data_IF_960028801272
#
_entry.id   IF_960028801272
#
_cell.length_a   1.000
_cell.length_b   1.000
_cell.length_c   1.000
_cell.angle_alpha   90.00
_cell.angle_beta   90.00
_cell.angle_gamma   90.00
#
_symmetry.space_group_name_H-M   'P 1'
#
loop_
_entity.id
_entity.type
_entity.pdbx_description
1 polymer ?
#
# COMPACT_ATOMS: atom_id res chain seq x y z
N UNK A 1 7.71 -12.00 3.70
CA UNK A 1 7.53 -11.96 2.30
C UNK A 1 8.34 -10.64 2.19
N UNK A 2 8.03 -9.62 1.16
CA UNK A 2 8.47 -8.39 1.15
C UNK A 2 6.42 -7.89 0.02
N UNK A 3 6.38 -7.25 0.64
CA UNK A 3 4.78 -6.78 0.64
C UNK A 3 4.88 -5.48 0.37
N UNK A 4 4.51 -5.19 -1.03
CA UNK A 4 4.42 -3.82 -1.51
C UNK A 4 2.98 -3.39 -1.51
N UNK A 5 2.72 -2.27 -0.85
CA UNK A 5 1.03 -1.27 -0.54
C UNK A 5 0.92 -0.26 -1.40
N UNK A 6 0.58 -0.47 -2.20
CA UNK A 6 0.38 0.94 -2.95
C UNK A 6 -0.66 1.65 -2.87
N UNK A 7 -1.14 2.50 -2.61
CA UNK A 7 -2.23 3.50 -2.57
C UNK A 7 -2.37 4.45 -3.23
N UNK A 8 -3.44 5.00 -3.59
CA UNK A 8 -4.10 6.70 -4.06
C UNK A 8 -4.89 7.05 -3.10
N UNK A 9 -5.20 8.26 -2.53
CA UNK A 9 -6.35 8.55 -1.82
C UNK A 9 -6.55 10.45 -1.96
N UNK A 10 -7.54 10.79 -2.07
CA UNK A 10 -8.23 12.06 -1.90
C UNK A 10 -8.64 12.50 -0.50
N UNK A 11 -9.19 11.95 -0.24
CA UNK A 11 -9.66 12.54 1.76
C UNK A 11 -9.26 11.66 3.07
N UNK A 12 -7.68 11.03 2.48
CA UNK A 12 -7.01 10.31 3.28
C UNK A 12 -7.63 8.70 4.08
N UNK A 13 -8.71 8.54 3.48
CA UNK A 13 -9.38 7.35 3.69
C UNK A 13 -8.98 6.17 3.72
N UNK A 14 -8.97 5.98 2.17
CA UNK A 14 -7.59 4.98 1.32
C UNK A 14 -6.31 4.60 2.00
N UNK A 15 -5.42 6.03 2.45
CA UNK A 15 -4.51 6.19 3.00
C UNK A 15 -4.64 5.35 4.54
N UNK A 16 -5.48 5.62 5.05
CA UNK A 16 -6.44 5.07 6.34
C UNK A 16 -5.84 3.51 6.43
N UNK A 17 -6.71 3.07 5.50
CA UNK A 17 -6.82 1.59 4.99
C UNK A 17 -5.44 1.26 5.02
N UNK A 18 -4.94 1.58 3.97
CA UNK A 18 -3.56 0.96 3.65
C UNK A 18 -2.28 0.99 4.44
N UNK A 19 -2.14 2.33 5.70
CA UNK A 19 -1.58 1.66 6.40
C UNK A 19 -1.90 0.99 7.53
N UNK A 20 -3.14 0.97 7.53
CA UNK A 20 -3.93 -0.39 8.66
C UNK A 20 -3.26 -1.48 8.59
N UNK A 21 -3.73 -1.83 7.01
CA UNK A 21 -3.44 -3.51 6.09
C UNK A 21 -1.47 -3.77 6.28
N UNK A 22 -0.81 -2.35 6.55
CA UNK A 22 0.50 -2.50 6.33
C UNK A 22 1.11 -2.71 7.43
N UNK A 23 0.33 -2.24 8.98
CA UNK A 23 0.48 -2.56 10.31
C UNK A 23 0.32 -3.81 10.48
N UNK A 24 -0.79 -4.75 9.66
CA UNK A 24 -1.53 -5.78 10.11
C UNK A 24 -0.27 -6.78 9.08
N UNK A 25 0.22 -6.64 8.22
CA UNK A 25 1.26 -7.00 7.83
C UNK A 25 2.25 -7.57 8.40
N UNK A 26 2.73 -6.54 9.12
CA UNK A 26 3.87 -6.64 10.00
C UNK A 26 3.79 -7.59 11.01
N UNK A 27 2.77 -7.59 11.72
CA UNK A 27 2.27 -8.28 12.93
C UNK A 27 2.03 -9.79 12.35
N UNK A 28 1.99 -10.06 11.26
CA UNK A 28 2.37 -11.18 10.77
C UNK A 28 3.62 -11.72 10.52
N UNK A 29 4.79 -10.73 10.78
CA UNK A 29 6.43 -10.84 9.95
C UNK A 29 6.33 -10.70 8.93
N UNK A 30 6.01 -10.20 8.25
CA UNK A 30 6.21 -9.64 6.90
C UNK A 30 6.66 -8.49 6.80
N UNK A 31 7.81 -8.49 5.65
CA UNK A 31 8.23 -6.83 5.44
C UNK A 31 7.36 -6.24 4.86
N UNK A 32 6.82 -5.14 5.10
CA UNK A 32 5.60 -4.32 4.63
C UNK A 32 6.41 -2.89 4.41
N UNK A 33 6.29 -2.56 2.89
CA UNK A 33 6.04 -1.03 2.43
C UNK A 33 5.19 -0.76 1.85
N UNK A 34 4.40 0.21 2.27
CA UNK A 34 3.41 1.02 2.21
C UNK A 34 3.39 2.75 1.86
N UNK A 35 3.02 2.43 0.24
CA UNK A 35 3.68 4.05 -0.48
C UNK A 35 2.16 4.51 -1.23
N UNK A 36 2.35 6.09 -0.99
CA UNK A 36 1.64 6.68 -2.37
C UNK A 36 2.06 6.55 -3.70
N UNK A 37 0.92 5.81 -4.60
CA UNK A 37 1.36 6.37 -5.66
C UNK A 37 1.91 7.31 -6.21
N UNK A 38 1.86 8.40 -6.23
CA UNK A 38 2.70 9.29 -6.93
C UNK A 38 4.15 9.28 -6.21
N UNK A 39 4.86 8.78 -5.12
CA UNK A 39 5.62 8.45 -4.91
C UNK A 39 6.62 6.74 -4.77
N UNK A 40 5.79 6.29 -5.17
CA UNK A 40 6.15 4.87 -5.51
C UNK A 40 7.14 4.49 -6.28
N UNK A 41 8.02 3.19 -5.92
CA UNK A 41 9.15 3.38 -6.36
C UNK A 41 9.01 1.83 -7.45
N UNK A 42 8.76 2.01 -8.62
CA UNK A 42 8.73 0.93 -9.57
C UNK A 42 9.27 -0.12 -9.79
N UNK A 43 10.52 0.25 -9.21
CA UNK A 43 11.61 -0.81 -8.96
C UNK A 43 11.78 -1.92 -7.70
N UNK A 44 11.26 -1.25 -6.95
CA UNK A 44 10.62 -1.83 -5.39
C UNK A 44 9.52 -2.61 -5.11
N UNK A 45 8.70 -1.19 -6.00
CA UNK A 45 7.04 -2.61 -6.33
C UNK A 45 7.37 -3.46 -7.20
N UNK A 46 8.53 -3.87 -8.00
CA UNK A 46 8.56 -5.47 -9.04
C UNK A 46 9.43 -6.71 -8.45
N UNK A 47 10.23 -6.18 -7.13
CA UNK A 47 10.72 -7.09 -6.51
C UNK A 47 9.74 -7.86 -5.37
N UNK A 48 8.43 -7.28 -5.45
CA UNK A 48 7.82 -7.56 -4.15
C UNK A 48 7.31 -8.96 -4.00
N UNK A 49 6.99 -10.03 -3.16
CA UNK A 49 6.30 -11.30 -3.17
C UNK A 49 4.89 -11.05 -3.24
N UNK A 50 4.54 -9.85 -2.85
CA UNK A 50 3.12 -9.44 -3.19
C UNK A 50 2.71 -8.35 -3.23
N UNK A 51 1.86 -7.78 -4.22
CA UNK A 51 1.61 -6.20 -4.69
C UNK A 51 0.14 -6.20 -4.01
N UNK A 52 0.12 -5.28 -2.87
CA UNK A 52 -1.49 -4.97 -2.75
C UNK A 52 -1.78 -3.65 -3.26
N UNK A 53 -2.85 -2.95 -4.39
CA UNK A 53 -2.86 -1.58 -4.88
C UNK A 53 -4.82 -1.26 -3.93
N UNK A 54 -4.74 -0.23 -3.69
CA UNK A 54 -5.81 0.16 -3.17
C UNK A 54 -5.85 1.86 -3.96
N UNK A 55 -7.28 2.38 -4.00
CA UNK A 55 -7.70 3.85 -5.32
C UNK A 55 -8.85 4.39 -3.79
N UNK A 56 -9.04 5.04 -4.53
CA UNK A 56 -10.03 5.97 -4.08
C UNK A 56 -11.21 5.85 -5.48
N UNK A 57 -12.50 5.99 -5.47
CA UNK A 57 -13.26 6.19 -6.28
C UNK A 57 -13.71 7.60 -6.44
N UNK A 58 -13.57 8.77 -7.55
CA UNK A 58 -14.24 10.01 -7.64
C UNK A 58 -15.86 9.84 -7.93
N UNK A 59 -16.60 9.63 -6.77
CA UNK A 59 -18.22 9.48 -7.03
C UNK A 59 -18.98 9.57 -5.54
N UNK A 60 -20.32 10.04 -5.71
CA UNK A 60 -21.54 10.00 -5.81
C UNK A 60 -21.85 10.66 -6.61
#
# INVERSE_FOLDING_TARGET
MNIEIVYDSSTGTTARAAEAMGKTMEEHGHQCRVQYIGQANPAEVSEADLICVGTWVKGL
#
